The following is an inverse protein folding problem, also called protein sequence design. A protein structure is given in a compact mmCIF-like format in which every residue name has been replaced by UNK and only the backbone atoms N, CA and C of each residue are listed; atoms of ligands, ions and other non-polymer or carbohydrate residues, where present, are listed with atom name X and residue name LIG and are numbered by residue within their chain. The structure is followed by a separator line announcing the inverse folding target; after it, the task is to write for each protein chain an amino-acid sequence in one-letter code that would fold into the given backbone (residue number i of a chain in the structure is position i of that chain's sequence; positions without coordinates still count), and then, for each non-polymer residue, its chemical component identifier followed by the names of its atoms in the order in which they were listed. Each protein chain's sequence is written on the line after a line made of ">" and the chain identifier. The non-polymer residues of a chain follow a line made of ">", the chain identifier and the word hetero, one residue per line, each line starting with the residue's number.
data_IF_072919300313
#
_entry.id   IF_072919300313
#
_cell.length_a   1.000
_cell.length_b   1.000
_cell.length_c   1.000
_cell.angle_alpha   90.00
_cell.angle_beta   90.00
_cell.angle_gamma   90.00
#
_symmetry.space_group_name_H-M   'P 1'
#
loop_
_entity.id
_entity.type
_entity.pdbx_description
1 polymer ?
#
# COMPACT_ATOMS: atom_id res chain seq x y z
N UNK A 1 -2.27 13.00 6.64
CA UNK A 1 -2.35 12.31 8.15
C UNK A 1 -1.50 12.53 9.57
N UNK A 2 -0.75 13.40 9.61
CA UNK A 2 -0.87 14.11 10.50
C UNK A 2 -1.89 14.98 11.12
N UNK A 3 -2.81 14.95 10.63
CA UNK A 3 -4.16 15.69 11.15
C UNK A 3 -5.03 14.54 11.96
N UNK A 4 -4.55 13.17 12.09
CA UNK A 4 -5.43 12.44 12.80
C UNK A 4 -4.58 12.54 14.24
N UNK A 5 -3.42 12.13 14.04
CA UNK A 5 -2.42 12.05 15.37
C UNK A 5 -2.68 13.38 16.43
N UNK A 6 -3.57 14.59 15.92
CA UNK A 6 -3.84 15.82 16.58
C UNK A 6 -5.39 15.79 17.58
N UNK A 7 -6.16 14.65 17.00
CA UNK A 7 -7.93 13.99 17.59
C UNK A 7 -8.13 12.96 18.67
N UNK A 8 -6.34 12.78 19.21
CA UNK A 8 -6.30 11.82 21.00
C UNK A 8 -7.34 12.85 21.78
N UNK A 9 -8.55 12.86 21.94
CA UNK A 9 -9.57 12.80 22.39
C UNK A 9 -10.08 11.34 23.17
N UNK A 10 -10.77 11.01 24.68
CA UNK A 10 -10.69 9.99 25.13
C UNK A 10 -11.85 9.23 24.88
N UNK A 11 -12.99 10.13 24.05
CA UNK A 11 -14.54 10.09 23.33
C UNK A 11 -14.45 9.17 21.78
N UNK A 12 -13.42 9.14 21.32
CA UNK A 12 -14.03 8.95 19.76
C UNK A 12 -12.92 7.61 20.08
N UNK A 13 -13.42 6.08 20.43
CA UNK A 13 -12.25 5.10 19.85
C UNK A 13 -11.17 4.79 20.12
N UNK A 14 -10.87 3.34 20.49
CA UNK A 14 -9.13 2.96 20.45
C UNK A 14 -8.78 3.52 19.53
N UNK A 15 -7.99 4.28 19.13
CA UNK A 15 -6.55 4.69 18.34
C UNK A 15 -5.75 3.48 18.46
N UNK A 16 -5.56 2.52 17.41
CA UNK A 16 -4.29 1.91 18.18
C UNK A 16 -2.89 3.06 17.22
N UNK A 17 -2.02 3.01 17.75
CA UNK A 17 -0.68 3.54 17.47
C UNK A 17 0.73 2.33 17.29
N UNK A 18 1.41 3.23 16.64
CA UNK A 18 2.54 2.33 16.25
C UNK A 18 3.24 2.40 17.59
N UNK A 19 3.20 2.70 18.63
CA UNK A 19 3.47 2.75 20.14
C UNK A 19 3.21 1.43 20.98
N UNK A 20 1.57 1.50 20.27
CA UNK A 20 1.33 -0.11 21.16
C UNK A 20 1.69 -1.22 19.72
N UNK A 21 1.99 -1.02 18.86
CA UNK A 21 2.61 -1.98 18.30
C UNK A 21 4.05 -3.10 19.02
N UNK A 22 4.57 -1.69 19.51
CA UNK A 22 5.76 -2.16 20.05
C UNK A 22 5.52 -3.37 21.36
N UNK A 23 4.75 -3.01 22.14
CA UNK A 23 4.25 -4.06 23.34
C UNK A 23 4.57 -5.69 22.70
N UNK A 24 3.57 -5.31 21.44
CA UNK A 24 2.95 -6.64 20.75
C UNK A 24 4.57 -7.58 19.97
N UNK A 25 5.27 -6.80 19.68
CA UNK A 25 6.44 -7.06 18.75
C UNK A 25 7.19 -7.90 19.86
N UNK A 26 7.58 -6.99 21.24
CA UNK A 26 8.56 -7.32 22.44
C UNK A 26 7.53 -8.99 22.67
N UNK A 27 6.36 -8.54 22.49
CA UNK A 27 5.65 -10.27 23.24
C UNK A 27 5.49 -11.48 22.25
N UNK A 28 5.78 -10.75 21.05
CA UNK A 28 5.98 -12.27 19.59
C UNK A 28 7.59 -12.33 19.96
N UNK A 29 8.45 -11.86 19.59
CA UNK A 29 9.46 -12.19 19.52
C UNK A 29 9.96 -12.79 21.24
N UNK A 30 9.95 -12.37 22.57
CA UNK A 30 10.04 -12.96 23.61
C UNK A 30 9.20 -14.69 23.52
N UNK A 31 7.91 -14.29 22.87
CA UNK A 31 7.29 -16.14 22.63
C UNK A 31 8.25 -17.57 22.41
N UNK A 32 9.01 -16.75 21.05
CA UNK A 32 9.77 -17.52 20.73
C UNK A 32 11.62 -17.76 20.88
N UNK A 33 11.58 -16.59 21.83
CA UNK A 33 13.34 -16.56 22.39
C UNK A 33 14.06 -17.89 22.46
N UNK A 34 13.38 -18.97 23.09
CA UNK A 34 13.99 -20.21 23.28
C UNK A 34 14.21 -20.94 21.82
N UNK A 35 13.55 -20.49 20.98
CA UNK A 35 14.23 -21.21 19.45
C UNK A 35 15.25 -20.53 18.91
N UNK A 36 15.61 -21.21 18.05
CA UNK A 36 16.94 -21.06 17.52
C UNK A 36 16.38 -20.14 16.54
N UNK A 37 16.23 -18.89 16.60
CA UNK A 37 15.82 -18.18 14.66
C UNK A 37 17.28 -17.15 14.50
N UNK A 38 17.55 -17.23 13.68
CA UNK A 38 18.38 -16.96 12.80
C UNK A 38 18.26 -15.77 12.07
N UNK A 39 17.14 -14.99 12.51
CA UNK A 39 16.44 -13.88 11.27
C UNK A 39 15.07 -13.69 11.73
N UNK A 40 14.56 -12.45 11.83
CA UNK A 40 13.08 -11.93 12.52
C UNK A 40 13.07 -10.86 11.00
N UNK A 41 12.52 -11.12 10.54
CA UNK A 41 11.35 -10.03 9.65
C UNK A 41 10.10 -9.75 10.51
N UNK A 42 9.95 -8.67 10.13
CA UNK A 42 8.61 -7.74 10.32
C UNK A 42 7.85 -7.45 9.27
N UNK A 43 6.79 -7.91 8.72
CA UNK A 43 5.85 -7.39 7.84
C UNK A 43 5.36 -6.36 7.83
N UNK A 44 5.04 -4.73 7.73
CA UNK A 44 4.10 -3.82 8.34
C UNK A 44 3.57 -3.53 6.88
N UNK A 45 2.48 -2.89 6.89
CA UNK A 45 1.69 -1.80 6.35
C UNK A 45 0.98 -0.19 7.03
N UNK A 46 1.93 0.43 7.80
CA UNK A 46 1.38 1.73 8.28
C UNK A 46 2.10 2.56 8.06
N UNK A 47 3.42 2.69 6.75
CA UNK A 47 3.88 3.84 6.24
C UNK A 47 5.25 3.49 6.13
N UNK A 48 6.13 4.48 6.14
CA UNK A 48 7.52 4.67 5.83
C UNK A 48 7.91 4.95 6.99
N UNK A 49 7.28 5.94 7.21
CA UNK A 49 7.84 6.82 8.19
C UNK A 49 7.70 6.61 9.56
N UNK A 50 6.15 5.90 9.50
CA UNK A 50 5.86 5.01 10.75
C UNK A 50 6.73 3.69 10.87
N UNK A 51 7.14 3.38 10.29
CA UNK A 51 8.17 2.16 9.99
C UNK A 51 9.18 2.68 11.20
N UNK A 52 9.86 3.38 10.43
CA UNK A 52 11.18 4.30 11.12
C UNK A 52 11.22 4.76 12.37
N UNK A 53 10.03 5.06 12.83
CA UNK A 53 9.31 5.37 14.27
C UNK A 53 9.38 3.71 14.75
N UNK A 54 8.48 3.10 14.32
CA UNK A 54 8.66 1.51 15.12
C UNK A 54 9.76 1.05 15.42
N UNK A 55 10.72 1.28 14.49
CA UNK A 55 12.12 0.42 14.33
C UNK A 55 12.87 1.53 15.48
N UNK A 56 13.02 2.76 15.62
CA UNK A 56 14.00 3.04 16.96
C UNK A 56 13.12 3.16 18.13
N UNK A 57 11.91 2.56 17.76
CA UNK A 57 11.67 2.21 19.56
C UNK A 57 11.79 0.63 20.02
N UNK A 58 11.90 -0.18 19.28
CA UNK A 58 12.11 -1.79 19.03
C UNK A 58 13.39 -2.15 19.97
N UNK A 59 13.26 -2.83 21.23
CA UNK A 59 14.77 -3.20 21.90
C UNK A 59 15.04 -4.17 21.14
N UNK A 60 16.71 -3.81 20.63
CA UNK A 60 17.31 -4.57 20.26
C UNK A 60 17.76 -6.06 20.85
N UNK A 61 17.25 -5.84 22.19
CA UNK A 61 17.28 -7.88 22.66
C UNK A 61 16.28 -8.67 21.76
N UNK A 62 14.84 -8.01 21.36
CA UNK A 62 14.27 -8.75 20.27
C UNK A 62 14.40 -9.37 19.64
N UNK A 63 15.86 -8.69 18.41
CA UNK A 63 16.17 -9.24 17.64
C UNK A 63 15.95 -9.19 15.77
N UNK A 64 15.20 -8.13 15.97
CA UNK A 64 14.84 -7.76 14.13
C UNK A 64 15.59 -7.34 13.53
N UNK A 65 16.16 -7.83 12.59
CA UNK A 65 16.41 -7.46 11.85
C UNK A 65 15.82 -6.70 10.57
N UNK A 66 14.59 -6.63 9.80
CA UNK A 66 14.24 -6.27 8.68
C UNK A 66 12.68 -5.91 9.02
N UNK A 67 12.68 -5.05 8.54
CA UNK A 67 11.12 -4.38 8.46
C UNK A 67 10.61 -4.05 6.74
N UNK A 68 9.54 -5.10 6.14
CA UNK A 68 8.93 -5.30 4.42
C UNK A 68 8.21 -4.21 5.05
N UNK A 69 7.70 -3.12 4.85
CA UNK A 69 6.62 -2.23 5.07
C UNK A 69 5.51 -2.30 3.68
N UNK A 70 4.62 -1.76 3.80
CA UNK A 70 3.75 -0.92 2.89
C UNK A 70 2.92 0.52 3.06
N UNK A 71 1.72 0.89 2.29
CA UNK A 71 0.99 1.60 2.87
C UNK A 71 1.67 3.10 1.77
N UNK A 72 2.61 3.85 2.12
CA UNK A 72 2.96 4.65 1.71
C UNK A 72 3.57 4.82 0.46
N UNK A 73 3.78 3.37 -0.01
CA UNK A 73 4.15 3.55 -1.19
C UNK A 73 5.51 4.17 -2.11
N UNK A 74 6.48 3.88 -0.85
CA UNK A 74 7.59 4.19 -0.96
C UNK A 74 8.62 3.94 -2.07
N UNK A 75 9.39 4.30 -3.09
CA UNK A 75 10.46 3.72 -3.49
C UNK A 75 11.31 4.03 -2.86
N UNK A 76 12.67 3.10 -2.72
CA UNK A 76 13.80 2.93 -1.85
C UNK A 76 14.98 2.14 -2.77
N UNK A 77 15.58 3.51 -3.39
CA UNK A 77 17.54 2.74 -4.28
C UNK A 77 17.76 1.98 -3.67
N UNK A 78 18.24 2.39 -1.83
CA UNK A 78 18.54 1.16 -0.65
C UNK A 78 17.88 1.27 0.28
N UNK A 79 18.05 0.30 1.10
CA UNK A 79 17.19 0.50 2.51
C UNK A 79 17.36 1.51 3.46
N UNK A 80 16.45 1.71 3.88
CA UNK A 80 16.53 2.82 5.53
C UNK A 80 16.89 1.86 6.52
N UNK A 81 18.01 2.65 7.01
CA UNK A 81 18.88 1.50 8.56
C UNK A 81 18.49 2.18 9.63
N UNK A 82 17.58 1.73 10.83
CA UNK A 82 16.86 2.71 11.89
C UNK A 82 17.36 1.50 12.94
N UNK A 83 18.17 1.98 14.28
CA UNK A 83 18.13 0.80 15.17
C UNK A 83 18.74 -0.44 15.01
N UNK A 84 19.98 -0.67 13.67
CA UNK A 84 20.46 -1.78 13.35
C UNK A 84 19.79 -2.58 12.09
N UNK A 85 18.33 -1.80 12.33
CA UNK A 85 17.63 -2.50 11.49
C UNK A 85 16.84 -2.50 9.76
N UNK A 86 17.10 -2.92 8.48
CA UNK A 86 16.66 -2.67 7.65
C UNK A 86 15.32 -2.54 7.43
N UNK A 87 14.92 -1.32 6.44
CA UNK A 87 13.60 -1.20 6.28
C UNK A 87 13.79 -0.96 5.05
N UNK A 88 12.70 -1.55 4.13
CA UNK A 88 12.00 -0.91 2.55
C UNK A 88 10.30 -1.44 2.24
N UNK A 89 10.75 -0.74 1.06
CA UNK A 89 9.01 -0.72 0.25
C UNK A 89 9.43 -1.09 -1.18
N UNK A 90 8.69 -1.99 -1.31
CA UNK A 90 8.38 -2.11 -2.89
C UNK A 90 7.17 -1.56 -3.83
N UNK A 91 7.34 -0.06 -3.39
CA UNK A 91 5.96 0.92 -4.25
C UNK A 91 5.02 0.25 -4.53
N UNK A 92 3.97 0.62 -5.57
CA UNK A 92 2.65 0.05 -5.74
C UNK A 92 2.31 -0.49 -6.76
N UNK A 93 1.06 -0.93 -7.46
CA UNK A 93 0.90 -1.69 -8.42
C UNK A 93 1.12 -2.38 -9.30
N UNK A 94 2.15 -3.85 -8.49
CA UNK A 94 2.84 -4.52 -8.84
C UNK A 94 3.95 -4.39 -9.67
N UNK A 95 4.18 -2.65 -10.02
CA UNK A 95 5.49 -2.67 -11.45
C UNK A 95 6.73 -2.92 -10.97
N UNK A 96 7.06 -3.79 -9.83
CA UNK A 96 8.67 -3.52 -9.01
C UNK A 96 8.15 -4.80 -8.41
N UNK A 97 8.92 -5.39 -8.09
CA UNK A 97 9.33 -6.92 -6.90
C UNK A 97 10.55 -6.14 -6.10
N UNK A 98 10.54 -6.43 -4.84
CA UNK A 98 11.51 -5.47 -3.91
C UNK A 98 12.59 -7.13 -3.27
N UNK A 99 13.67 -6.79 -4.21
CA UNK A 99 14.67 -7.86 -4.05
C UNK A 99 15.68 -7.97 -2.49
N UNK A 100 15.70 -9.01 -1.48
CA UNK A 100 17.20 -8.87 -0.93
C UNK A 100 17.72 -9.97 -0.83
N UNK A 101 19.00 -10.36 -1.14
CA UNK A 101 19.87 -10.91 -1.04
C UNK A 101 20.39 -11.11 0.28
N UNK A 102 20.37 -11.62 1.50
CA UNK A 102 20.81 -11.49 2.55
C UNK A 102 21.49 -12.94 2.82
N UNK A 103 22.74 -12.36 3.46
CA UNK A 103 23.49 -13.28 4.10
C UNK A 103 24.19 -13.76 5.64
N UNK A 104 23.03 -14.43 6.21
CA UNK A 104 23.07 -14.57 8.08
C UNK A 104 24.09 -15.37 8.68
N UNK A 105 24.76 -14.65 9.47
CA UNK A 105 25.57 -15.52 10.38
C UNK A 105 25.00 -16.31 11.50
N UNK A 106 25.48 -17.69 11.19
CA UNK A 106 24.65 -18.56 11.47
C UNK A 106 25.18 -18.88 13.75
N UNK A 107 26.17 -18.32 14.02
CA UNK A 107 26.96 -17.84 14.96
C UNK A 107 26.93 -17.07 16.26
N UNK A 108 26.35 -16.14 14.96
CA UNK A 108 25.67 -14.74 15.65
C UNK A 108 24.45 -14.38 15.58
N UNK A 109 23.68 -14.96 15.27
CA UNK A 109 21.44 -15.11 14.43
C UNK A 109 21.90 -13.48 13.75
N UNK A 110 23.00 -12.91 12.88
CA UNK A 110 22.79 -11.80 12.47
C UNK A 110 22.89 -11.57 11.23
N UNK A 111 21.86 -10.84 10.54
CA UNK A 111 22.78 -10.17 9.35
C UNK A 111 24.20 -9.51 9.03
N UNK A 112 24.77 -10.32 8.41
CA UNK A 112 25.99 -10.36 7.58
C UNK A 112 26.70 -9.26 6.71
N UNK A 113 25.64 -9.66 5.51
CA UNK A 113 25.95 -8.92 4.24
C UNK A 113 24.46 -8.51 3.93
N UNK A 114 24.03 -7.71 2.93
CA UNK A 114 22.90 -7.96 2.34
C UNK A 114 23.17 -7.20 0.77
N UNK A 115 22.35 -7.16 0.31
CA UNK A 115 22.45 -6.27 -1.28
C UNK A 115 20.51 -6.32 -1.26
N UNK A 116 20.50 -5.15 -1.68
CA UNK A 116 18.81 -4.53 -2.48
C UNK A 116 18.59 -4.27 -3.74
N UNK A 117 17.66 -4.79 -4.22
CA UNK A 117 17.18 -3.68 -5.48
C UNK A 117 15.60 -3.87 -5.85
N UNK A 118 15.27 -3.34 -6.41
CA UNK A 118 13.77 -3.39 -7.00
C UNK A 118 14.12 -3.74 -9.05
N UNK A 119 13.46 -5.16 -9.11
CA UNK A 119 13.38 -5.98 -10.01
C UNK A 119 12.08 -5.25 -10.95
N UNK A 120 12.34 -4.10 -11.96
CA UNK A 120 10.97 -3.79 -12.64
C UNK A 120 9.98 -4.99 -13.25
N UNK A 121 8.94 -5.03 -12.68
CA UNK A 121 8.00 -5.90 -13.53
C UNK A 121 7.54 -5.56 -15.19
N UNK A 122 8.28 -5.66 -16.24
CA UNK A 122 7.98 -5.31 -17.47
C UNK A 122 7.79 -6.61 -18.69
N UNK A 123 7.14 -6.28 -19.68
CA UNK A 123 6.89 -7.52 -20.49
C UNK A 123 8.87 -7.80 -21.08
N UNK A 124 9.83 -7.10 -21.49
CA UNK A 124 11.00 -6.80 -21.80
C UNK A 124 11.82 -8.13 -20.71
N UNK A 125 11.07 -7.93 -19.42
CA UNK A 125 12.01 -8.85 -18.74
C UNK A 125 11.78 -10.28 -18.23
N UNK A 126 10.91 -11.22 -18.35
CA UNK A 126 10.22 -12.33 -18.59
C UNK A 126 8.66 -12.67 -19.51
N UNK A 127 8.75 -13.46 -19.90
CA UNK A 127 7.62 -14.02 -20.91
C UNK A 127 6.41 -14.13 -19.95
N UNK A 128 5.17 -13.86 -19.95
CA UNK A 128 3.94 -14.39 -19.35
C UNK A 128 4.08 -15.71 -18.79
N UNK A 129 3.64 -16.10 -17.87
CA UNK A 129 3.70 -17.62 -17.84
C UNK A 129 2.06 -17.93 -18.26
N UNK A 130 2.14 -19.13 -19.48
CA UNK A 130 1.26 -19.90 -20.46
C UNK A 130 0.07 -20.08 -19.26
N UNK A 131 0.17 -20.81 -18.17
CA UNK A 131 -0.89 -21.24 -17.50
C UNK A 131 -1.60 -19.98 -16.75
N UNK A 132 -0.83 -19.45 -15.96
CA UNK A 132 -1.58 -18.26 -15.85
C UNK A 132 -2.30 -17.31 -15.74
N UNK A 133 -2.00 -17.10 -17.39
CA UNK A 133 -2.47 -16.53 -18.57
C UNK A 133 -3.76 -17.23 -18.97
N UNK A 134 -3.68 -18.01 -19.82
CA UNK A 134 -4.93 -19.04 -19.89
C UNK A 134 -6.04 -19.03 -18.18
N UNK A 135 -5.66 -18.86 -17.00
CA UNK A 135 -6.36 -18.78 -15.88
C UNK A 135 -6.72 -17.17 -15.92
N UNK A 136 -6.38 -15.93 -16.22
CA UNK A 136 -6.64 -14.72 -16.37
C UNK A 136 -8.09 -14.32 -17.87
N UNK A 137 -7.43 -15.23 -18.51
CA UNK A 137 -8.35 -15.17 -19.87
C UNK A 137 -9.58 -15.69 -19.78
N UNK A 138 -9.54 -16.92 -18.92
CA UNK A 138 -10.91 -17.57 -18.49
C UNK A 138 -11.46 -16.66 -17.46
N UNK A 139 -11.54 -15.48 -16.92
CA UNK A 139 -12.15 -14.43 -16.70
C UNK A 139 -12.50 -13.41 -17.23
N UNK A 140 -11.59 -12.91 -17.57
CA UNK A 140 -11.93 -12.02 -18.76
C UNK A 140 -12.79 -11.67 -19.76
N UNK A 141 -13.09 -12.99 -20.52
CA UNK A 141 -14.16 -13.31 -21.31
C UNK A 141 -15.29 -13.56 -20.31
N UNK A 142 -15.70 -13.87 -19.03
CA UNK A 142 -16.60 -13.47 -18.01
C UNK A 142 -17.11 -12.57 -17.98
N UNK A 143 -16.12 -11.55 -17.54
CA UNK A 143 -16.01 -10.37 -17.04
C UNK A 143 -16.41 -9.29 -17.91
N UNK A 144 -15.95 -9.44 -19.45
CA UNK A 144 -16.31 -8.73 -20.92
C UNK A 144 -17.16 -8.11 -20.92
N UNK A 145 -18.59 -8.59 -20.62
CA UNK A 145 -20.21 -8.54 -21.26
C UNK A 145 -20.27 -7.57 -20.54
N UNK A 146 -20.12 -7.41 -19.01
CA UNK A 146 -20.84 -6.32 -18.07
C UNK A 146 -20.31 -5.28 -18.12
N UNK A 147 -18.74 -5.40 -17.72
CA UNK A 147 -17.38 -3.82 -17.64
C UNK A 147 -17.03 -3.36 -18.76
N UNK A 148 -17.46 -3.70 -19.99
CA UNK A 148 -17.47 -3.35 -21.41
C UNK A 148 -18.50 -2.27 -21.49
N UNK A 149 -19.54 -2.57 -20.85
CA UNK A 149 -20.89 -1.56 -21.23
C UNK A 149 -20.33 0.24 -21.00
N UNK A 150 -20.92 0.63 -21.88
CA UNK A 150 -20.40 2.02 -22.37
C UNK A 150 -21.75 3.20 -21.32
N UNK A 151 -21.15 3.75 -20.47
CA UNK A 151 -21.71 4.54 -19.46
C UNK A 151 -22.27 5.73 -20.13
N UNK A 152 -20.95 6.58 -20.27
CA UNK A 152 -20.97 7.84 -21.07
C UNK A 152 -20.18 8.35 -21.43
N UNK A 153 -19.91 9.54 -22.29
CA UNK A 153 -18.74 9.96 -23.11
C UNK A 153 -18.54 11.44 -22.53
N UNK A 154 -17.45 11.98 -21.97
CA UNK A 154 -16.82 12.86 -22.00
C UNK A 154 -16.21 14.08 -22.46
N UNK A 155 -16.62 15.39 -22.42
CA UNK A 155 -16.00 16.00 -23.33
C UNK A 155 -14.26 16.16 -23.35
N UNK A 156 -13.72 16.08 -22.65
CA UNK A 156 -12.50 15.49 -22.43
C UNK A 156 -12.23 14.51 -20.92
N UNK A 157 -11.31 14.20 -21.09
CA UNK A 157 -10.50 13.43 -19.68
C UNK A 157 -10.50 13.97 -18.66
N UNK A 158 -11.02 13.66 -17.82
CA UNK A 158 -11.21 13.84 -15.81
C UNK A 158 -9.70 13.52 -15.49
N UNK A 159 -8.69 13.93 -15.07
CA UNK A 159 -7.57 13.59 -14.09
C UNK A 159 -7.78 13.72 -12.54
N UNK A 160 -6.95 12.64 -11.77
CA UNK A 160 -6.55 12.94 -10.41
C UNK A 160 -5.35 12.40 -10.60
N UNK A 161 -3.97 13.21 -10.79
CA UNK A 161 -2.61 12.40 -10.86
C UNK A 161 -1.94 12.86 -9.31
N UNK A 162 -2.59 13.71 -8.34
CA UNK A 162 -2.03 13.91 -7.09
C UNK A 162 -3.51 14.37 -6.34
N UNK A 163 -3.31 13.74 -4.42
CA UNK A 163 -3.95 13.52 -3.95
C UNK A 163 -4.07 14.85 -2.89
N UNK A 164 -3.10 15.70 -2.94
CA UNK A 164 -2.84 16.21 -2.27
C UNK A 164 -3.45 17.96 -2.84
N UNK A 165 -3.86 17.91 -4.06
CA UNK A 165 -4.46 19.26 -4.78
C UNK A 165 -5.47 18.97 -5.21
N UNK A 166 -6.22 20.03 -5.50
CA UNK A 166 -7.51 20.17 -6.59
C UNK A 166 -7.73 19.30 -7.72
N UNK A 167 -8.42 18.19 -8.33
CA UNK A 167 -8.83 17.70 -9.59
C UNK A 167 -10.05 17.73 -10.34
N UNK A 168 -9.67 17.48 -11.52
CA UNK A 168 -11.06 17.68 -12.00
C UNK A 168 -12.02 16.32 -11.97
N UNK A 169 -11.46 15.25 -11.90
CA UNK A 169 -12.27 13.86 -11.29
C UNK A 169 -12.47 13.61 -9.75
N UNK A 170 -11.65 14.94 -8.77
CA UNK A 170 -12.43 14.60 -7.42
C UNK A 170 -13.47 15.77 -7.10
N UNK A 171 -13.67 16.96 -8.13
CA UNK A 171 -14.51 17.67 -7.96
C UNK A 171 -15.82 16.93 -8.47
N UNK A 172 -15.51 16.13 -10.16
CA UNK A 172 -17.23 15.53 -10.72
C UNK A 172 -17.26 14.27 -9.43
N UNK A 173 -16.85 14.27 -8.84
CA UNK A 173 -17.40 12.67 -7.94
C UNK A 173 -17.55 13.90 -6.52
N UNK A 174 -17.70 14.76 -6.14
CA UNK A 174 -17.87 15.51 -5.17
C UNK A 174 -19.05 16.07 -5.24
N UNK A 175 -19.60 16.06 -6.05
CA UNK A 175 -20.26 17.31 -6.93
C UNK A 175 -21.49 16.47 -6.85
N UNK A 176 -21.36 14.40 -7.83
CA UNK A 176 -22.30 13.57 -7.84
C UNK A 176 -22.84 13.41 -6.30
N UNK A 177 -21.80 13.45 -5.04
CA UNK A 177 -22.21 12.66 -4.12
C UNK A 177 -23.12 13.98 -3.11
N UNK A 178 -22.71 15.43 -3.66
CA UNK A 178 -23.64 16.40 -3.27
C UNK A 178 -24.98 16.43 -3.71
N UNK A 179 -25.05 16.79 -4.95
CA UNK A 179 -25.94 16.38 -5.83
C UNK A 179 -26.83 15.13 -5.58
N UNK A 180 -26.50 13.96 -4.97
CA UNK A 180 -27.29 12.80 -4.59
C UNK A 180 -27.90 12.82 -3.39
N UNK A 181 -26.96 13.36 -2.31
CA UNK A 181 -26.92 13.62 -0.69
C UNK A 181 -28.28 14.49 -0.68
N UNK A 182 -28.42 15.74 -1.74
CA UNK A 182 -29.34 16.75 -1.65
C UNK A 182 -28.51 18.08 -0.51
N UNK A 183 -27.18 17.83 -0.54
CA UNK A 183 -26.19 18.92 0.83
C UNK A 183 -24.95 19.65 0.19
N UNK A 184 -24.91 20.94 0.43
CA UNK A 184 -24.69 21.81 -0.09
C UNK A 184 -23.26 21.31 -0.37
N UNK A 185 -22.39 20.53 0.38
CA UNK A 185 -21.28 20.71 0.83
C UNK A 185 -20.79 18.97 1.14
N UNK A 186 -20.07 18.59 -0.10
CA UNK A 186 -19.62 16.48 0.22
C UNK A 186 -18.18 16.74 0.25
N UNK A 187 -17.62 15.84 0.89
CA UNK A 187 -16.10 15.45 1.05
C UNK A 187 -15.70 13.86 0.59
N UNK A 188 -14.70 14.30 -0.24
CA UNK A 188 -14.33 12.99 -0.81
C UNK A 188 -12.90 12.66 -0.25
N UNK A 189 -12.38 11.81 -0.08
CA UNK A 189 -10.88 11.44 0.55
C UNK A 189 -10.33 11.03 -1.34
N UNK A 190 -9.57 11.84 -1.12
CA UNK A 190 -8.70 11.45 -2.74
C UNK A 190 -7.99 10.42 -2.36
N UNK A 191 -8.29 9.60 -1.58
CA UNK A 191 -7.68 7.93 -1.58
C UNK A 191 -8.38 6.97 -2.00
N UNK A 192 -9.87 7.81 -2.20
CA UNK A 192 -11.13 7.15 -2.53
C UNK A 192 -11.15 7.01 -3.78
N UNK A 193 -10.58 7.51 -5.10
CA UNK A 193 -10.26 7.78 -6.23
C UNK A 193 -8.85 6.90 -6.91
N UNK A 194 -8.81 5.88 -7.63
CA UNK A 194 -7.97 4.76 -7.67
C UNK A 194 -7.55 5.22 -9.00
N UNK A 195 -8.06 5.45 -9.84
CA UNK A 195 -7.49 5.76 -11.23
C UNK A 195 -6.94 7.57 -11.56
N UNK A 196 -5.72 7.13 -12.32
CA UNK A 196 -5.50 8.71 -12.56
C UNK A 196 -6.11 10.11 -13.83
N UNK A 197 -6.83 9.40 -14.04
CA UNK A 197 -7.88 9.65 -15.42
C UNK A 197 -9.23 8.53 -15.90
N UNK A 198 -10.06 9.45 -16.36
CA UNK A 198 -11.15 8.81 -16.70
C UNK A 198 -11.67 9.63 -18.07
N UNK A 199 -12.20 8.51 -19.14
CA UNK A 199 -12.76 9.72 -20.19
C UNK A 199 -11.45 9.41 -21.62
N UNK A 200 -12.12 9.96 -22.44
CA UNK A 200 -13.57 10.33 -22.77
C UNK A 200 -14.37 9.51 -22.72
N UNK A 201 -14.03 8.29 -23.45
CA UNK A 201 -15.19 7.18 -23.39
C UNK A 201 -15.48 6.50 -21.96
N UNK A 202 -16.17 6.37 -21.09
CA UNK A 202 -16.20 5.17 -19.61
C UNK A 202 -17.22 4.37 -19.78
N UNK A 203 -16.05 3.20 -19.57
CA UNK A 203 -17.28 2.15 -19.23
C UNK A 203 -17.28 1.82 -17.99
N UNK A 204 -18.23 0.86 -17.78
CA UNK A 204 -18.69 0.09 -16.38
C UNK A 204 -17.58 -0.26 -15.67
N UNK A 205 -16.65 -0.86 -16.39
CA UNK A 205 -15.22 -1.29 -15.73
C UNK A 205 -14.38 0.05 -15.30
N UNK A 206 -14.18 1.43 -16.14
CA UNK A 206 -13.40 2.51 -15.83
C UNK A 206 -13.71 3.05 -14.57
N UNK A 207 -15.41 2.72 -14.24
CA UNK A 207 -16.16 3.11 -13.06
C UNK A 207 -15.72 2.77 -11.94
N UNK A 208 -15.64 1.40 -11.62
CA UNK A 208 -15.10 0.57 -11.10
C UNK A 208 -13.94 0.72 -10.48
N UNK A 209 -13.18 0.81 -11.41
CA UNK A 209 -11.74 1.04 -11.32
C UNK A 209 -11.46 2.47 -10.63
N UNK A 210 -12.37 2.82 -10.87
CA UNK A 210 -11.91 4.30 -10.29
C UNK A 210 -12.77 4.84 -8.54
N UNK A 211 -13.32 4.01 -8.67
CA UNK A 211 -14.45 3.94 -7.01
C UNK A 211 -15.06 2.72 -6.82
N UNK A 212 -13.75 1.66 -6.49
CA UNK A 212 -13.52 0.06 -6.20
C UNK A 212 -14.10 -0.32 -5.02
N UNK A 213 -14.61 0.81 -4.41
CA UNK A 213 -15.11 0.26 -3.20
C UNK A 213 -16.87 0.48 -3.01
N UNK A 214 -17.17 -0.84 -2.25
CA UNK A 214 -18.53 -0.62 -1.95
C UNK A 214 -18.80 0.05 -0.94
N UNK A 215 -18.74 1.44 -1.17
CA UNK A 215 -19.30 2.31 0.14
C UNK A 215 -20.75 2.76 -0.55
N UNK A 216 -22.04 2.40 0.37
CA UNK A 216 -23.01 3.06 0.52
C UNK A 216 -22.99 4.34 0.33
N UNK A 217 -23.56 5.35 -0.86
CA UNK A 217 -24.17 6.64 -0.51
C UNK A 217 -25.81 6.60 -0.10
#
# INVERSE_FOLDING_TARGET
>A
EETLDTLKSDEIGTFVDVEDAVPVVGRMCNAYRHQDIDLTILLTHIGFERDRKLASMLDPEWGVDIIVGGHSHTILDQPAVVNDILITQANVGTDQIGRFDIVVDDRTNAVREWDWCLVPISPDQAEPDAELQRFIDSFEGRLDQKYLTVVCRFAHCLTHPRRDQETALGNLVADILAQRAGVDVAFVGGGSIRRQKLGPLVTLGDLKETLPFDGAL
#
